data_IF_667724347393
#
_entry.id   IF_667724347393
#
_cell.length_a   1.000
_cell.length_b   1.000
_cell.length_c   1.000
_cell.angle_alpha   90.00
_cell.angle_beta   90.00
_cell.angle_gamma   90.00
#
_symmetry.space_group_name_H-M   'P 1'
#
loop_
_entity.id
_entity.type
_entity.pdbx_description
1 polymer ?
#
# COMPACT_ATOMS: atom_id res chain seq x y z
N UNK A 1 -16.49 5.50 -6.10
CA UNK A 1 -16.25 5.92 -4.44
C UNK A 1 -15.00 5.32 -3.67
N UNK A 2 -13.66 6.37 -3.24
CA UNK A 2 -12.60 5.83 -2.70
C UNK A 2 -13.15 5.35 -1.52
N UNK A 3 -12.03 4.57 -1.31
CA UNK A 3 -12.05 3.27 -0.38
C UNK A 3 -10.69 2.69 0.01
N UNK A 4 -10.19 2.77 1.60
CA UNK A 4 -9.37 2.11 1.75
C UNK A 4 -9.74 0.43 1.21
N UNK A 5 -8.83 -0.25 0.26
CA UNK A 5 -8.44 -1.27 0.19
C UNK A 5 -7.08 -2.08 0.90
N UNK A 6 -6.33 -1.71 1.02
CA UNK A 6 -4.79 -2.19 1.69
C UNK A 6 -4.02 -1.37 2.55
N UNK A 7 -3.63 -1.93 3.28
CA UNK A 7 -2.64 -1.39 4.00
C UNK A 7 -0.86 -2.62 3.89
N UNK A 8 -0.41 -1.61 3.60
CA UNK A 8 1.36 -2.01 3.39
C UNK A 8 2.15 -1.64 4.69
N UNK A 9 2.82 -2.70 5.15
CA UNK A 9 3.35 -2.65 6.27
C UNK A 9 5.16 -2.95 6.06
N UNK A 10 6.48 -2.31 6.46
CA UNK A 10 7.76 -2.54 6.38
C UNK A 10 7.92 -3.57 7.13
N UNK A 11 8.80 -4.85 6.56
CA UNK A 11 8.69 -6.47 7.18
C UNK A 11 10.08 -6.41 6.91
N UNK A 12 10.98 -5.45 8.05
CA UNK A 12 12.86 -5.95 7.39
C UNK A 12 12.65 -7.70 8.02
N UNK A 13 12.17 -8.35 8.63
CA UNK A 13 12.35 -9.61 9.05
C UNK A 13 11.13 -10.16 8.35
N UNK A 14 11.00 -10.61 7.09
CA UNK A 14 9.41 -11.08 6.53
C UNK A 14 9.10 -12.66 7.16
N UNK A 15 10.16 -13.54 7.45
CA UNK A 15 9.62 -14.39 7.69
C UNK A 15 9.17 -13.84 9.13
N UNK A 16 9.34 -14.18 9.58
CA UNK A 16 8.86 -13.76 11.15
C UNK A 16 7.13 -13.11 11.65
N UNK A 17 7.22 -12.08 10.04
CA UNK A 17 6.25 -10.93 10.12
C UNK A 17 5.01 -11.95 9.85
N UNK A 18 5.39 -13.01 8.79
CA UNK A 18 4.41 -13.93 8.05
C UNK A 18 3.96 -15.19 9.29
N UNK A 19 5.38 -15.43 9.75
CA UNK A 19 4.80 -16.37 10.76
C UNK A 19 4.01 -15.97 12.14
N UNK A 20 3.85 -14.54 12.52
CA UNK A 20 3.21 -13.94 13.47
C UNK A 20 1.96 -14.10 12.93
N UNK A 21 1.64 -13.10 12.11
CA UNK A 21 0.44 -12.35 11.40
C UNK A 21 -0.71 -13.71 11.37
N UNK A 22 0.32 -15.40 10.94
CA UNK A 22 -0.35 -16.20 10.37
C UNK A 22 -1.42 -17.06 11.99
N UNK A 23 0.02 -16.93 12.71
CA UNK A 23 -0.88 -17.45 14.49
C UNK A 23 -1.50 -16.83 14.76
N UNK A 24 -1.47 -15.77 14.89
CA UNK A 24 -2.23 -14.79 15.51
C UNK A 24 -3.98 -14.58 15.03
N UNK A 25 -3.64 -14.38 13.62
CA UNK A 25 -5.13 -14.52 12.94
C UNK A 25 -5.37 -15.66 12.39
N UNK A 26 -4.49 -16.25 11.92
CA UNK A 26 -5.23 -17.70 10.78
C UNK A 26 -5.30 -17.09 8.97
N UNK A 27 -4.81 -15.59 9.17
CA UNK A 27 -4.40 -15.44 7.97
C UNK A 27 -3.46 -16.37 6.84
N UNK A 28 -3.65 -16.49 5.72
CA UNK A 28 -3.05 -17.54 4.48
C UNK A 28 -2.52 -15.95 3.77
N UNK A 29 -1.40 -15.82 3.74
CA UNK A 29 -0.63 -15.24 2.93
C UNK A 29 0.51 -15.54 1.92
N UNK A 30 -0.26 -14.82 0.68
CA UNK A 30 0.51 -15.38 -1.09
C UNK A 30 2.24 -14.74 -0.80
N UNK A 31 2.90 -15.24 -1.43
CA UNK A 31 4.65 -15.06 -1.36
C UNK A 31 4.09 -14.02 -2.90
N UNK A 32 4.77 -13.00 -3.30
CA UNK A 32 5.42 -12.53 -4.71
C UNK A 32 6.41 -12.14 -4.69
N UNK A 33 7.09 -13.18 -5.47
CA UNK A 33 8.63 -12.53 -5.26
C UNK A 33 9.61 -13.44 -3.76
N UNK A 34 10.48 -13.17 -3.71
CA UNK A 34 10.97 -13.01 -1.91
C UNK A 34 11.21 -12.42 -1.69
N UNK A 35 10.64 -11.12 -1.33
CA UNK A 35 10.71 -10.16 -0.41
C UNK A 35 9.11 -9.61 -0.10
N UNK A 36 7.88 -9.92 -0.33
CA UNK A 36 6.76 -9.68 -0.82
C UNK A 36 5.62 -10.61 -0.14
N UNK A 37 4.54 -10.64 0.88
CA UNK A 37 3.59 -11.31 0.98
C UNK A 37 2.68 -10.24 1.33
N UNK A 38 1.12 -10.80 0.93
CA UNK A 38 0.24 -10.09 1.32
C UNK A 38 -1.07 -10.95 1.36
N UNK A 39 -2.11 -10.81 1.71
CA UNK A 39 -3.77 -11.61 2.00
C UNK A 39 -4.18 -11.01 1.17
N UNK A 40 -5.09 -12.34 0.52
CA UNK A 40 -5.88 -12.31 -0.63
C UNK A 40 -7.37 -12.26 -0.86
N UNK A 41 -7.61 -11.58 0.32
CA UNK A 41 -9.41 -11.60 0.79
C UNK A 41 -9.88 -10.91 -0.18
N UNK A 42 -9.25 -9.91 -0.81
CA UNK A 42 -10.44 -8.97 -2.03
C UNK A 42 -10.85 -8.24 -1.32
N UNK A 43 -11.35 -7.70 -0.29
CA UNK A 43 -11.54 -6.84 0.55
C UNK A 43 -10.54 -5.75 1.24
N UNK A 44 -10.19 -5.78 2.19
CA UNK A 44 -9.06 -5.12 2.80
C UNK A 44 -7.70 -5.73 3.32
N UNK A 45 -6.61 -5.80 2.74
CA UNK A 45 -5.84 -7.01 2.67
C UNK A 45 -4.74 -6.24 3.38
N UNK A 46 -3.92 -7.00 3.96
CA UNK A 46 -2.78 -6.62 4.40
C UNK A 46 -1.26 -7.25 3.19
N UNK A 47 -0.14 -6.22 3.56
CA UNK A 47 0.96 -6.45 2.42
C UNK A 47 1.88 -6.42 3.37
N UNK A 48 3.00 -7.27 3.28
CA UNK A 48 4.06 -7.20 3.76
C UNK A 48 5.29 -7.16 3.08
N UNK A 49 5.97 -6.03 3.30
CA UNK A 49 6.84 -5.20 2.32
C UNK A 49 8.44 -5.67 2.64
N UNK A 50 9.06 -6.58 2.68
CA UNK A 50 10.53 -7.20 3.12
C UNK A 50 11.82 -6.28 2.50
N UNK A 51 11.34 -5.86 1.45
CA UNK A 51 12.80 -4.95 0.63
C UNK A 51 12.50 -3.61 1.05
N UNK A 52 13.46 -3.17 2.10
CA UNK A 52 13.54 -2.51 2.73
C UNK A 52 14.05 -0.67 1.69
N UNK A 53 14.31 -0.77 0.55
CA UNK A 53 14.48 0.14 -0.49
C UNK A 53 12.78 0.50 -1.02
N UNK A 54 11.84 -0.38 -0.25
CA UNK A 54 10.86 0.06 -1.11
C UNK A 54 9.73 -0.10 -0.28
N UNK A 55 9.95 -0.04 0.73
CA UNK A 55 9.38 -0.09 1.96
C UNK A 55 8.51 1.03 2.42
N UNK A 56 7.56 1.27 2.84
CA UNK A 56 7.33 3.03 3.35
C UNK A 56 7.84 2.63 4.93
N UNK A 57 8.32 3.53 5.34
CA UNK A 57 8.85 4.06 6.61
C UNK A 57 7.76 3.84 7.66
N UNK A 58 6.26 3.59 7.79
CA UNK A 58 5.10 3.37 9.08
C UNK A 58 3.80 2.76 7.81
N UNK A 59 3.35 2.19 8.84
CA UNK A 59 2.13 1.79 7.95
C UNK A 59 1.42 2.19 6.93
N UNK A 60 0.96 2.20 5.39
CA UNK A 60 0.68 2.87 4.62
C UNK A 60 -0.18 2.26 4.07
N UNK A 61 -1.63 2.96 4.52
CA UNK A 61 -2.96 3.60 4.06
C UNK A 61 -2.99 3.05 2.36
N UNK A 62 -3.79 2.72 1.61
CA UNK A 62 -3.69 2.60 0.17
C UNK A 62 -5.03 2.79 0.14
N UNK A 63 -5.28 3.79 -0.39
CA UNK A 63 -7.13 4.20 -1.24
C UNK A 63 -7.10 3.66 -2.48
N UNK A 64 -8.14 2.76 -2.70
CA UNK A 64 -8.52 2.59 -4.61
C UNK A 64 -9.64 3.61 -4.81
N UNK A 65 -9.33 3.87 -5.96
CA UNK A 65 -10.08 4.77 -7.13
C UNK A 65 -10.44 4.51 -8.25
N UNK A 66 -11.04 4.94 -8.97
CA UNK A 66 -11.21 4.96 -10.51
C UNK A 66 -10.60 5.29 -11.49
N UNK A 67 -10.09 6.58 -11.04
CA UNK A 67 -9.23 7.61 -11.71
C UNK A 67 -8.56 8.45 -11.07
N UNK A 68 -7.42 7.37 -11.37
CA UNK A 68 -5.81 8.14 -10.38
C UNK A 68 -5.22 9.22 -11.33
N UNK A 69 -5.46 9.72 -12.26
CA UNK A 69 -4.74 11.02 -12.67
C UNK A 69 -6.03 12.36 -12.07
N UNK A 70 -7.31 12.13 -11.77
CA UNK A 70 -8.17 12.89 -11.74
C UNK A 70 -8.20 12.88 -9.69
N UNK A 71 -7.36 11.72 -8.85
CA UNK A 71 -7.94 11.83 -7.66
C UNK A 71 -5.82 12.74 -7.58
N UNK A 72 -4.88 12.15 -8.03
CA UNK A 72 -3.63 13.41 -8.42
C UNK A 72 -4.48 14.81 -8.41
N UNK A 73 -4.62 14.97 -9.17
CA UNK A 73 -5.37 16.68 -8.95
C UNK A 73 -5.68 17.04 -7.83
N UNK A 74 -6.75 16.48 -7.21
CA UNK A 74 -7.50 16.65 -6.09
C UNK A 74 -6.98 16.56 -5.20
N UNK A 75 -6.15 15.29 -4.77
CA UNK A 75 -4.85 15.73 -4.05
C UNK A 75 -4.12 17.10 -3.88
N UNK A 76 -3.23 17.68 -5.31
CA UNK A 76 -2.74 18.82 -4.79
C UNK A 76 -3.33 19.96 -4.78
N UNK A 77 -5.01 19.67 -5.57
CA UNK A 77 -5.27 21.29 -5.46
C UNK A 77 -5.64 21.29 -3.93
N UNK A 78 -5.95 19.82 -3.17
CA UNK A 78 -6.71 20.24 -1.74
C UNK A 78 -5.08 20.53 -0.82
N UNK A 79 -3.68 20.63 -1.52
CA UNK A 79 -2.60 21.13 -0.50
C UNK A 79 -1.77 20.03 -0.22
N UNK A 80 -1.94 18.34 -0.67
CA UNK A 80 -1.56 17.80 -0.37
C UNK A 80 -0.19 17.91 -1.45
N UNK A 81 0.90 16.90 -0.59
CA UNK A 81 2.43 17.05 -1.53
C UNK A 81 2.81 15.49 -2.14
N UNK A 82 3.32 15.36 -2.95
CA UNK A 82 3.66 14.23 -4.11
C UNK A 82 4.93 13.64 -3.43
N UNK A 83 4.75 12.46 -2.58
CA UNK A 83 5.91 11.96 -1.96
C UNK A 83 6.91 11.09 -3.23
N UNK A 84 5.78 10.28 -3.92
CA UNK A 84 6.27 9.29 -5.27
C UNK A 84 4.95 9.92 -6.04
N UNK A 85 5.53 10.02 -7.99
CA UNK A 85 4.84 10.71 -8.52
C UNK A 85 3.77 8.53 -9.13
N UNK A 86 3.14 9.11 -10.46
CA UNK A 86 2.16 7.81 -10.30
C UNK A 86 3.60 7.44 -10.92
N UNK A 87 3.04 5.86 -10.80
CA UNK A 87 4.19 4.28 -11.25
C UNK A 87 3.21 3.18 -11.61
N UNK A 88 3.53 2.72 -12.29
CA UNK A 88 2.96 1.31 -12.63
C UNK A 88 3.70 -0.40 -11.26
N UNK A 89 2.72 -0.46 -11.31
CA UNK A 89 2.82 -1.83 -10.05
C UNK A 89 2.52 -3.02 -10.86
N UNK A 90 2.43 -4.29 -10.19
CA UNK A 90 1.74 -5.64 -10.53
C UNK A 90 -0.07 -5.53 -10.46
N UNK A 91 -0.55 -4.57 -9.65
CA UNK A 91 -1.58 -4.45 -9.34
C UNK A 91 -2.67 -3.17 -10.31
N UNK A 92 -1.69 -2.70 -10.70
CA UNK A 92 -2.04 -1.46 -11.26
C UNK A 92 -1.02 0.17 -11.21
N UNK A 93 -1.51 0.61 -11.15
CA UNK A 93 -0.58 2.30 -11.19
C UNK A 93 -1.10 2.85 -9.55
N UNK A 94 0.25 3.45 -9.21
CA UNK A 94 -0.08 4.45 -7.93
C UNK A 94 0.73 5.54 -7.86
N UNK A 95 0.23 6.05 -7.18
CA UNK A 95 1.37 7.31 -6.44
C UNK A 95 1.38 7.35 -4.68
N UNK A 96 1.85 8.22 -4.57
CA UNK A 96 2.17 8.11 -2.73
C UNK A 96 2.19 9.92 -2.67
N UNK A 97 1.67 10.25 -1.21
CA UNK A 97 1.45 12.10 -0.91
C UNK A 97 1.64 11.82 0.60
N UNK A 98 1.62 13.10 0.62
CA UNK A 98 1.53 13.76 1.94
C UNK A 98 0.49 14.32 2.57
N UNK A 99 -0.22 14.17 3.52
CA UNK A 99 -1.39 14.90 4.38
C UNK A 99 -0.96 16.10 4.95
N UNK A 100 -1.62 17.22 5.37
CA UNK A 100 -1.36 18.58 6.08
C UNK A 100 -0.42 18.01 7.16
N UNK A 101 -0.50 16.78 7.74
CA UNK A 101 0.26 16.20 8.68
C UNK A 101 1.27 15.78 8.43
N UNK A 102 1.39 15.67 7.36
CA UNK A 102 2.92 15.02 6.67
C UNK A 102 3.25 13.84 6.71
N UNK A 103 1.77 12.72 7.05
CA UNK A 103 1.57 11.76 6.71
C UNK A 103 1.08 11.09 5.42
N UNK A 104 2.10 10.11 5.15
CA UNK A 104 2.02 9.55 3.81
C UNK A 104 1.13 8.04 3.61
N UNK A 105 0.10 8.47 2.78
CA UNK A 105 -0.44 7.31 2.33
C UNK A 105 -0.62 7.35 0.91
N UNK A 106 -0.64 6.00 -0.06
CA UNK A 106 -0.98 5.90 -1.41
C UNK A 106 -2.28 5.92 -2.07
N UNK A 107 -2.71 6.21 -2.98
CA UNK A 107 -4.01 5.98 -4.11
C UNK A 107 -3.24 5.20 -4.69
N UNK A 108 -4.22 4.14 -5.54
CA UNK A 108 -4.06 2.94 -6.26
C UNK A 108 -5.40 3.17 -6.97
N UNK A 109 -4.76 2.52 -8.77
CA UNK A 109 -6.11 1.78 -9.46
C UNK A 109 -5.73 1.10 -10.19
N UNK A 110 -6.52 -0.08 -9.76
CA UNK A 110 -6.63 -1.62 -10.56
C UNK A 110 -6.58 -1.36 -11.85
N UNK A 111 -5.73 -1.91 -12.69
CA UNK A 111 -5.86 -2.82 -13.93
C UNK A 111 -4.47 -3.30 -14.63
#
# INVERSE_FOLDING_TARGET
MPRINFVELPARDLAAARTFYSAVFGWELADFGSSYSCTMSGNVDLGLQGDMNEAPKMPLPVVLVDDIEAAQADVLQAGGTLSKPIFAFPGGRRFHFLDPNGLELAIMQAG
#
